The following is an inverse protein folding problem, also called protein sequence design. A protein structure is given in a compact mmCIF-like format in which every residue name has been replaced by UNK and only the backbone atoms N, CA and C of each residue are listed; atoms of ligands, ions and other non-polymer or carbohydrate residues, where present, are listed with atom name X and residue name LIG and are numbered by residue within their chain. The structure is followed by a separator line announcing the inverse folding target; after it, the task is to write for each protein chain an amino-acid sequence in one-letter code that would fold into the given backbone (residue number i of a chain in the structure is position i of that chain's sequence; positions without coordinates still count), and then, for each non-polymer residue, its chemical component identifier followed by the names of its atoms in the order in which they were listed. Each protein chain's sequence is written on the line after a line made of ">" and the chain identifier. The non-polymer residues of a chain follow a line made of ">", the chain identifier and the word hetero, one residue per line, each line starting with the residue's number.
data_IF_202760881512
#
_entry.id   IF_202760881512
#
_cell.length_a   1.000
_cell.length_b   1.000
_cell.length_c   1.000
_cell.angle_alpha   90.00
_cell.angle_beta   90.00
_cell.angle_gamma   90.00
#
_symmetry.space_group_name_H-M   'P 1'
#
loop_
_entity.id
_entity.type
_entity.pdbx_description
1 polymer ?
#
# COMPACT_ATOMS: atom_id res chain seq x y z
N UNK A 1 29.06 -5.83 10.32
CA UNK A 1 27.66 -5.34 9.50
C UNK A 1 27.49 -3.90 10.38
N UNK A 2 27.78 -3.34 9.10
CA UNK A 2 27.11 -1.71 9.76
C UNK A 2 25.61 -1.47 10.03
N UNK A 3 25.03 -1.01 10.58
CA UNK A 3 23.33 -0.48 10.80
C UNK A 3 23.00 -0.43 9.63
N UNK A 4 23.75 0.17 8.71
CA UNK A 4 22.70 0.31 6.97
C UNK A 4 22.69 -1.11 6.56
N UNK A 5 23.57 -1.75 6.52
CA UNK A 5 23.05 -3.24 6.11
C UNK A 5 22.46 -3.76 6.42
N UNK A 6 22.54 -3.94 7.85
CA UNK A 6 21.81 -4.63 8.79
C UNK A 6 20.08 -4.44 8.81
N UNK A 7 20.00 -3.01 8.46
CA UNK A 7 18.39 -2.45 7.77
C UNK A 7 17.99 -3.07 6.78
N UNK A 8 18.85 -3.17 5.39
CA UNK A 8 18.67 -3.47 4.79
C UNK A 8 17.99 -5.05 4.20
N UNK A 9 19.52 -5.92 4.91
CA UNK A 9 18.61 -7.09 5.00
C UNK A 9 17.65 -7.19 5.79
N UNK A 10 17.26 -7.22 7.24
CA UNK A 10 15.71 -6.63 8.01
C UNK A 10 14.94 -6.47 6.56
N UNK A 11 15.10 -5.42 6.17
CA UNK A 11 13.68 -4.96 4.77
C UNK A 11 13.52 -6.01 3.75
N UNK A 12 14.34 -7.01 3.31
CA UNK A 12 14.45 -7.84 2.80
C UNK A 12 13.79 -9.23 2.93
N UNK A 13 13.79 -9.28 4.10
CA UNK A 13 13.63 -10.84 5.11
C UNK A 13 11.63 -10.46 5.54
N UNK A 14 11.63 -8.93 5.68
CA UNK A 14 10.45 -8.38 6.22
C UNK A 14 9.27 -8.28 4.95
N UNK A 15 9.37 -7.93 3.55
CA UNK A 15 9.14 -7.77 2.37
C UNK A 15 7.59 -8.94 2.74
N UNK A 16 8.16 -10.28 2.20
CA UNK A 16 7.31 -11.02 2.48
C UNK A 16 6.33 -11.61 3.41
N UNK A 17 6.90 -10.93 4.51
CA UNK A 17 5.75 -11.18 5.45
C UNK A 17 4.89 -10.07 5.65
N UNK A 18 5.39 -8.67 4.94
CA UNK A 18 4.65 -7.88 5.38
C UNK A 18 3.23 -8.34 3.96
N UNK A 19 3.57 -8.54 2.72
CA UNK A 19 3.10 -8.96 1.64
C UNK A 19 1.94 -10.05 2.02
N UNK A 20 2.04 -10.95 2.53
CA UNK A 20 1.24 -12.12 3.40
C UNK A 20 0.26 -11.92 4.57
N UNK A 21 0.50 -10.49 5.39
CA UNK A 21 -0.36 -9.71 6.37
C UNK A 21 -1.47 -9.50 5.44
N UNK A 22 -0.82 -8.01 4.56
CA UNK A 22 -1.49 -7.54 3.51
C UNK A 22 -2.54 -8.66 3.07
N UNK A 23 -1.82 -9.57 2.24
CA UNK A 23 -3.01 -10.54 1.41
C UNK A 23 -4.11 -10.77 2.29
N UNK A 24 -3.62 -11.14 3.80
CA UNK A 24 -4.58 -11.72 4.85
C UNK A 24 -5.86 -11.14 4.97
N UNK A 25 -5.38 -9.22 5.30
CA UNK A 25 -6.23 -8.32 5.59
C UNK A 25 -6.98 -7.99 4.43
N UNK A 26 -6.28 -8.00 3.20
CA UNK A 26 -7.14 -7.14 2.06
C UNK A 26 -7.67 -7.86 0.50
N UNK A 27 -6.82 -9.38 0.44
CA UNK A 27 -6.72 -10.17 -0.23
C UNK A 27 -5.88 -10.97 -1.05
N UNK A 28 -5.93 -11.62 -1.80
CA UNK A 28 -4.63 -12.24 -2.69
C UNK A 28 -4.17 -11.07 -3.40
N UNK A 29 -2.69 -10.87 -3.97
CA UNK A 29 -2.30 -10.11 -4.18
C UNK A 29 -2.43 -10.83 -6.18
N UNK A 30 -2.22 -9.75 -6.83
CA UNK A 30 -2.37 -9.87 -8.54
C UNK A 30 -1.31 -10.96 -9.19
N UNK A 31 -1.16 -11.50 -10.48
CA UNK A 31 -0.11 -11.92 -10.64
C UNK A 31 1.17 -11.27 -11.32
N UNK A 32 2.11 -11.15 -11.04
CA UNK A 32 3.68 -9.97 -11.28
C UNK A 32 4.44 -11.18 -10.56
N UNK A 33 5.80 -10.60 -11.15
CA UNK A 33 6.99 -11.39 -10.56
C UNK A 33 7.68 -9.82 -9.84
N UNK A 34 7.94 -10.28 -8.38
CA UNK A 34 8.46 -9.40 -7.94
C UNK A 34 9.99 -9.43 -7.50
N UNK A 35 10.59 -8.73 -8.00
CA UNK A 35 12.40 -8.48 -8.01
C UNK A 35 13.13 -8.07 -7.40
N UNK A 36 12.70 -7.43 -6.21
CA UNK A 36 13.36 -7.21 -5.00
C UNK A 36 13.34 -5.44 -4.31
N UNK A 37 14.13 -5.27 -3.73
CA UNK A 37 14.18 -4.02 -2.91
C UNK A 37 14.92 -3.43 -3.84
N UNK A 38 14.74 -1.47 -3.70
CA UNK A 38 15.82 -1.02 -4.41
C UNK A 38 15.91 0.54 -3.37
N UNK A 39 17.10 1.45 -3.44
CA UNK A 39 17.02 2.37 -2.51
C UNK A 39 17.66 3.74 -3.52
N UNK A 40 17.04 4.97 -2.76
CA UNK A 40 17.36 6.05 -4.08
C UNK A 40 17.23 7.15 -3.22
N UNK A 41 17.11 8.60 -3.72
CA UNK A 41 16.64 9.67 -3.15
C UNK A 41 15.44 10.26 -3.24
N UNK A 42 14.27 9.53 -3.50
CA UNK A 42 12.84 10.05 -3.89
C UNK A 42 12.11 9.67 -2.77
N UNK A 43 10.96 10.26 -3.36
CA UNK A 43 9.87 8.92 -2.12
C UNK A 43 9.60 7.80 -2.79
N UNK A 44 8.97 6.87 -1.80
CA UNK A 44 9.22 5.38 -1.57
C UNK A 44 8.40 5.16 -3.44
N UNK A 45 7.97 3.98 -3.19
CA UNK A 45 7.03 3.83 -4.70
C UNK A 45 7.40 2.44 -5.02
N UNK A 46 6.13 1.53 -5.36
CA UNK A 46 6.28 0.56 -6.70
C UNK A 46 6.67 0.99 -7.75
N UNK A 47 7.13 0.38 -8.59
CA UNK A 47 7.67 0.72 -10.15
C UNK A 47 7.13 -0.73 -10.76
N UNK A 48 7.17 -0.80 -11.99
CA UNK A 48 7.12 -1.55 -12.72
C UNK A 48 8.44 -0.98 -13.43
N UNK A 49 9.24 -2.49 -13.58
CA UNK A 49 10.37 -2.34 -13.83
C UNK A 49 10.79 -2.99 -15.42
N UNK A 50 9.80 -3.83 -15.50
CA UNK A 50 9.81 -4.42 -17.00
C UNK A 50 8.58 -5.45 -17.26
N UNK A 51 8.02 -5.75 -18.83
CA UNK A 51 7.02 -6.43 -18.99
C UNK A 51 8.02 -7.65 -19.96
N UNK A 52 7.76 -8.72 -19.98
CA UNK A 52 8.56 -9.56 -20.95
C UNK A 52 7.02 -9.76 -21.92
N UNK A 53 7.39 -9.32 -23.40
CA UNK A 53 6.33 -9.08 -24.61
C UNK A 53 6.02 -10.64 -24.95
N UNK A 54 6.92 -11.85 -24.62
CA UNK A 54 6.56 -13.32 -24.89
C UNK A 54 5.70 -13.69 -24.10
N UNK A 55 5.89 -13.55 -22.69
CA UNK A 55 4.86 -14.43 -21.53
C UNK A 55 4.21 -13.19 -21.39
N UNK A 56 3.91 -11.92 -21.15
CA UNK A 56 3.07 -11.14 -20.92
C UNK A 56 3.49 -10.88 -19.09
N UNK A 57 4.03 -11.54 -18.74
CA UNK A 57 4.75 -11.66 -17.30
C UNK A 57 5.44 -9.72 -17.04
N UNK A 58 4.63 -9.07 -16.20
CA UNK A 58 4.68 -7.81 -15.04
C UNK A 58 6.06 -8.25 -13.97
N UNK A 59 6.99 -7.40 -14.07
CA UNK A 59 7.74 -7.53 -13.15
C UNK A 59 8.41 -6.58 -12.19
N UNK A 60 7.80 -5.88 -11.12
CA UNK A 60 7.95 -4.80 -10.19
C UNK A 60 8.82 -5.12 -9.14
N UNK A 61 9.36 -3.88 -8.68
CA UNK A 61 9.93 -3.67 -7.58
C UNK A 61 9.71 -3.08 -6.55
N UNK A 62 10.14 -2.55 -5.55
CA UNK A 62 10.13 -1.44 -4.33
C UNK A 62 10.92 -0.47 -4.80
N UNK A 63 11.16 0.76 -4.98
CA UNK A 63 12.25 1.42 -4.45
C UNK A 63 12.09 2.03 -3.16
N UNK A 64 12.73 2.02 -1.79
CA UNK A 64 12.25 3.02 -0.18
C UNK A 64 13.36 4.29 -0.47
N UNK A 65 12.92 4.95 -0.35
CA UNK A 65 13.59 6.66 0.34
C UNK A 65 15.11 6.16 0.88
N UNK A 66 16.46 6.45 1.01
CA UNK A 66 17.27 6.42 1.13
C UNK A 66 17.62 6.63 2.76
N UNK A 67 17.16 7.69 2.90
CA UNK A 67 16.16 7.69 4.49
C UNK A 67 16.21 6.36 5.32
N UNK A 68 15.31 5.42 4.87
CA UNK A 68 14.96 4.19 5.08
C UNK A 68 16.34 3.20 6.05
N UNK A 69 17.11 3.27 5.08
CA UNK A 69 18.34 2.46 5.54
C UNK A 69 19.31 2.91 6.90
N UNK A 70 18.80 4.16 7.32
CA UNK A 70 19.67 5.01 8.15
C UNK A 70 18.47 5.06 9.23
N UNK A 71 17.12 4.93 9.00
CA UNK A 71 16.15 5.28 10.20
C UNK A 71 14.87 3.83 9.79
N UNK A 72 15.43 2.95 11.38
CA UNK A 72 14.87 1.54 10.91
C UNK A 72 13.36 1.47 11.13
N UNK A 73 12.71 3.07 11.56
CA UNK A 73 11.06 2.90 12.03
C UNK A 73 10.74 3.68 10.75
N UNK A 74 11.46 4.32 9.82
CA UNK A 74 11.08 5.00 8.60
C UNK A 74 10.91 3.90 7.66
N UNK A 75 11.85 3.34 7.87
CA UNK A 75 12.04 2.14 6.52
C UNK A 75 11.03 1.59 6.98
N UNK A 76 10.47 0.92 7.94
CA UNK A 76 9.58 -0.41 7.87
C UNK A 76 7.87 0.52 7.77
N UNK A 77 8.02 2.00 8.22
CA UNK A 77 6.59 2.42 7.42
C UNK A 77 6.76 2.11 6.18
N UNK A 78 7.47 2.60 5.62
CA UNK A 78 7.71 2.95 3.72
C UNK A 78 7.38 1.25 3.17
N UNK A 79 8.42 0.40 3.99
CA UNK A 79 8.33 -0.85 3.09
C UNK A 79 6.62 -1.55 3.34
N UNK A 80 6.01 -1.68 4.67
CA UNK A 80 5.07 -1.65 4.47
C UNK A 80 3.75 -0.54 3.90
N UNK A 81 4.11 0.22 3.54
CA UNK A 81 3.05 1.09 2.74
C UNK A 81 3.08 0.63 1.42
N UNK A 82 4.60 0.00 0.97
CA UNK A 82 4.54 -0.02 -0.70
C UNK A 82 4.32 -1.61 -0.70
N UNK A 83 4.32 -2.12 0.23
CA UNK A 83 3.61 -3.49 0.35
C UNK A 83 1.83 -3.56 -0.01
N UNK A 84 1.31 -2.55 0.41
CA UNK A 84 0.04 -2.69 0.05
C UNK A 84 -0.09 -2.40 -1.51
N UNK A 85 0.55 -1.49 -2.20
CA UNK A 85 0.45 -1.16 -3.30
C UNK A 85 1.08 -2.35 -4.72
N UNK A 86 1.34 -3.01 -3.90
CA UNK A 86 2.00 -4.68 -4.66
C UNK A 86 1.05 -5.70 -4.33
N UNK A 87 -0.53 -4.95 -3.84
CA UNK A 87 -1.54 -6.27 -3.78
C UNK A 87 -1.89 -6.20 -5.07
N UNK A 88 -1.89 -4.91 -6.16
CA UNK A 88 -2.29 -4.69 -7.14
C UNK A 88 -1.54 -3.68 -7.95
N UNK A 89 -0.48 -3.69 -8.08
CA UNK A 89 0.27 -2.76 -8.79
C UNK A 89 -0.46 -2.78 -10.26
N UNK A 90 -0.38 -1.41 -10.87
CA UNK A 90 -0.93 -1.24 -11.95
C UNK A 90 0.37 -0.55 -12.92
N UNK A 91 0.36 -0.28 -14.35
CA UNK A 91 1.28 0.45 -15.02
C UNK A 91 1.17 1.79 -14.93
N UNK A 92 2.45 2.56 -14.55
CA UNK A 92 2.14 3.96 -14.71
C UNK A 92 1.46 4.93 -15.97
N UNK A 93 0.32 4.44 -16.73
CA UNK A 93 -0.08 4.74 -17.75
C UNK A 93 -1.22 5.87 -17.18
N UNK A 94 -1.14 7.09 -17.83
CA UNK A 94 -2.36 8.32 -18.26
C UNK A 94 -3.53 7.13 -17.78
N UNK A 95 -3.97 7.47 -16.42
CA UNK A 95 -4.97 7.13 -15.94
C UNK A 95 -5.04 6.16 -15.01
N UNK A 96 -4.17 5.64 -14.38
CA UNK A 96 -3.68 4.25 -13.77
C UNK A 96 -3.16 5.41 -12.44
N UNK A 97 -3.84 6.27 -12.13
CA UNK A 97 -3.34 6.79 -10.69
C UNK A 97 -3.98 5.89 -9.36
N UNK A 98 -3.28 5.69 -8.31
CA UNK A 98 -3.70 5.74 -7.03
C UNK A 98 -4.75 6.68 -6.91
N UNK A 99 -5.93 5.80 -5.76
CA UNK A 99 -6.89 6.74 -5.49
C UNK A 99 -6.74 7.14 -3.85
N UNK A 100 -7.28 7.53 -3.40
CA UNK A 100 -8.12 7.47 -1.87
C UNK A 100 -8.17 6.29 -1.04
N UNK A 101 -8.75 5.36 -1.58
CA UNK A 101 -8.99 4.16 -1.09
C UNK A 101 -7.81 3.30 -0.94
N UNK A 102 -6.69 3.14 -1.86
CA UNK A 102 -5.67 2.60 -2.04
C UNK A 102 -4.55 2.81 -0.95
N UNK A 103 -4.47 4.52 -1.25
CA UNK A 103 -3.28 5.36 -0.28
C UNK A 103 -4.01 5.32 1.18
N UNK A 104 -5.16 5.06 1.57
CA UNK A 104 -5.39 5.58 3.30
C UNK A 104 -4.99 3.69 3.34
N UNK A 105 -5.49 2.69 2.75
CA UNK A 105 -5.30 1.51 3.31
C UNK A 105 -3.57 1.10 3.65
N UNK A 106 -3.33 1.85 2.40
CA UNK A 106 -1.41 1.72 2.78
C UNK A 106 -1.02 2.27 3.83
N UNK A 107 -1.31 3.49 3.73
CA UNK A 107 -1.23 4.23 5.21
C UNK A 107 -1.78 3.65 7.00
N UNK A 108 -2.80 2.86 6.56
CA UNK A 108 -3.42 2.08 7.60
C UNK A 108 -2.54 0.91 8.23
N UNK A 109 -2.06 0.59 7.41
CA UNK A 109 -1.44 -0.83 7.50
C UNK A 109 0.01 -0.64 7.91
N UNK A 110 0.60 0.79 7.00
CA UNK A 110 2.08 1.27 7.92
C UNK A 110 1.70 1.48 8.83
N UNK A 111 0.76 2.04 10.12
CA UNK A 111 0.83 2.44 10.89
C UNK A 111 0.50 1.43 11.68
N UNK A 112 -0.02 0.57 11.36
CA UNK A 112 -0.30 -0.82 12.25
C UNK A 112 0.60 -1.84 12.64
N UNK A 113 1.71 -1.71 11.07
CA UNK A 113 3.32 -2.61 11.00
C UNK A 113 4.19 -1.80 12.08
N UNK A 114 4.08 -0.43 11.80
CA UNK A 114 4.91 0.23 12.38
C UNK A 114 4.95 0.46 13.74
N UNK A 115 3.71 0.24 13.88
CA UNK A 115 3.49 0.61 16.05
C UNK A 115 3.81 -1.01 16.68
N UNK A 116 3.24 -1.81 15.76
CA UNK A 116 3.85 -3.55 16.48
C UNK A 116 5.44 -3.84 15.91
N UNK A 117 5.83 -3.43 15.18
CA UNK A 117 7.21 -4.05 14.96
C UNK A 117 8.42 -2.83 15.35
N UNK A 118 8.03 -1.50 15.77
CA UNK A 118 9.21 -0.57 16.29
C UNK A 118 8.39 -0.54 17.70
N UNK A 119 7.46 -0.58 18.37
CA UNK A 119 6.85 0.44 19.46
C UNK A 119 6.38 2.06 19.70
N UNK A 120 6.45 2.28 18.00
CA UNK A 120 6.86 3.58 17.77
C UNK A 120 5.74 4.58 17.50
N UNK A 121 4.46 4.62 18.39
CA UNK A 121 3.42 5.18 18.22
C UNK A 121 2.88 6.52 17.84
N UNK A 122 4.03 7.25 17.65
CA UNK A 122 4.40 8.65 17.91
C UNK A 122 4.74 8.87 16.25
N UNK A 123 5.51 8.03 15.69
CA UNK A 123 5.82 7.90 14.61
C UNK A 123 4.36 8.50 13.26
N UNK A 124 3.59 7.67 13.07
CA UNK A 124 2.61 7.57 12.04
C UNK A 124 1.81 8.93 12.12
N UNK A 125 1.42 9.39 13.59
CA UNK A 125 1.01 10.82 14.08
C UNK A 125 1.47 12.21 13.13
N UNK A 126 3.08 12.13 13.88
CA UNK A 126 4.06 12.88 13.34
C UNK A 126 4.03 12.62 11.69
N UNK A 127 4.55 11.94 11.03
CA UNK A 127 4.63 11.57 9.64
C UNK A 127 3.55 12.41 8.91
N UNK A 128 2.25 12.03 9.08
CA UNK A 128 1.07 12.44 8.61
C UNK A 128 0.79 13.79 8.82
N UNK A 129 1.07 14.95 10.14
CA UNK A 129 0.65 15.83 10.06
C UNK A 129 0.54 16.74 9.27
N UNK A 130 2.00 16.79 8.62
CA UNK A 130 2.36 17.42 7.18
C UNK A 130 2.34 16.80 5.92
N UNK A 131 1.48 16.00 5.91
CA UNK A 131 0.44 14.84 4.78
C UNK A 131 -0.72 15.27 4.99
N UNK A 132 -1.56 16.51 4.71
CA UNK A 132 -2.79 16.38 4.98
C UNK A 132 -3.00 15.29 3.71
N UNK A 133 -3.27 15.44 2.49
CA UNK A 133 -3.76 14.05 1.55
C UNK A 133 -3.69 12.74 2.25
N UNK A 134 -2.97 12.40 3.17
CA UNK A 134 -2.56 11.32 3.32
C UNK A 134 -3.29 11.15 4.42
N UNK A 135 -3.24 12.05 5.46
CA UNK A 135 -4.38 12.13 6.22
C UNK A 135 -6.02 11.78 5.95
N UNK A 136 -6.38 12.58 5.19
CA UNK A 136 -7.32 12.29 4.19
C UNK A 136 -8.06 11.14 4.18
N UNK A 137 -6.81 10.37 3.45
CA UNK A 137 -7.34 8.91 2.48
C UNK A 137 -7.20 8.21 4.06
N UNK A 138 -5.92 8.23 4.90
CA UNK A 138 -6.50 7.54 6.23
C UNK A 138 -7.48 7.83 7.52
N UNK A 139 -8.22 9.05 7.03
CA UNK A 139 -9.84 8.68 7.69
C UNK A 139 -10.59 8.76 7.41
N UNK A 140 -10.44 8.59 5.86
CA UNK A 140 -11.30 8.10 5.20
C UNK A 140 -11.42 6.65 4.53
N UNK A 141 -10.72 5.98 4.69
CA UNK A 141 -10.24 4.56 4.91
C UNK A 141 -10.39 3.69 6.22
N UNK A 142 -10.19 4.81 7.26
CA UNK A 142 -11.05 4.15 8.26
C UNK A 142 -12.73 4.40 8.46
N UNK A 143 -13.15 5.77 8.01
CA UNK A 143 -14.25 5.47 8.21
C UNK A 143 -15.30 4.10 7.70
N UNK A 144 -14.73 4.13 6.71
CA UNK A 144 -15.10 2.88 5.50
C UNK A 144 -14.85 1.49 6.22
N UNK A 145 -13.47 1.01 7.06
CA UNK A 145 -13.36 0.05 7.74
C UNK A 145 -14.57 -0.17 9.14
N UNK A 146 -15.10 0.89 9.73
CA UNK A 146 -15.85 1.51 10.73
C UNK A 146 -17.00 0.88 10.20
N UNK A 147 -17.85 1.05 9.29
CA UNK A 147 -18.71 0.55 8.46
C UNK A 147 -18.91 -1.66 8.19
N UNK A 148 -17.34 -1.54 7.62
CA UNK A 148 -17.46 -3.36 7.56
C UNK A 148 -15.94 -3.05 7.35
N UNK A 149 -15.09 -4.35 8.47
CA UNK A 149 -13.75 -4.63 8.58
C UNK A 149 -13.17 -5.34 7.53
N UNK A 150 -14.08 -5.83 6.70
CA UNK A 150 -13.95 -6.54 5.55
C UNK A 150 -14.32 -5.97 4.14
N UNK A 151 -14.15 -4.64 3.98
CA UNK A 151 -15.00 -4.02 2.89
C UNK A 151 -14.34 -3.95 1.84
N UNK A 152 -12.96 -3.94 1.86
CA UNK A 152 -12.11 -4.03 0.71
C UNK A 152 -11.51 -5.40 0.40
N UNK A 153 -11.50 -6.16 1.11
CA UNK A 153 -11.76 -7.77 0.68
C UNK A 153 -12.48 -8.26 0.02
N UNK A 154 -14.20 -7.83 0.44
CA UNK A 154 -14.89 -7.81 -0.59
C UNK A 154 -15.34 -7.41 -1.54
N UNK A 155 -14.60 -6.01 -1.95
CA UNK A 155 -14.44 -5.41 -3.23
C UNK A 155 -13.79 -5.77 -3.97
N UNK A 156 -12.21 -6.13 -3.34
CA UNK A 156 -10.90 -6.85 -4.35
C UNK A 156 -11.66 -8.49 -4.61
N UNK A 157 -12.30 -9.24 -4.16
CA UNK A 157 -13.26 -9.93 -5.04
C UNK A 157 -14.32 -9.97 -6.21
N UNK A 158 -14.80 -8.78 -6.05
CA UNK A 158 -15.39 -7.97 -7.39
C UNK A 158 -14.43 -7.92 -8.25
N UNK A 159 -13.20 -6.71 -8.11
CA UNK A 159 -12.29 -5.73 -8.87
C UNK A 159 -11.25 -6.25 -8.23
N UNK A 160 -10.08 -6.77 -8.55
CA UNK A 160 -8.77 -7.53 -8.11
C UNK A 160 -7.71 -5.70 -7.84
N UNK A 161 -8.04 -5.13 -8.96
CA UNK A 161 -6.94 -4.22 -9.17
C UNK A 161 -8.14 -3.22 -8.53
N UNK A 162 -7.03 -2.10 -6.95
CA UNK A 162 -7.54 -1.62 -6.11
C UNK A 162 -7.74 0.02 -7.21
N UNK A 163 -6.88 0.32 -7.92
CA UNK A 163 -7.33 1.49 -9.06
C UNK A 163 -8.31 1.41 -9.93
N UNK A 164 -8.90 0.11 -9.99
CA UNK A 164 -10.33 0.06 -11.12
C UNK A 164 -11.30 -0.63 -10.61
N UNK A 165 -12.08 -0.15 -8.99
CA UNK A 165 -12.60 -0.37 -8.40
C UNK A 165 -13.59 1.21 -8.68
N UNK A 166 -14.91 0.43 -8.59
CA UNK A 166 -15.96 1.34 -8.81
C UNK A 166 -17.09 1.94 -8.10
N UNK A 167 -17.93 2.69 -8.10
CA UNK A 167 -18.91 2.82 -6.88
C UNK A 167 -19.68 1.74 -7.26
N UNK A 168 -20.27 0.93 -7.97
CA UNK A 168 -21.15 -0.12 -8.56
C UNK A 168 -20.37 -1.22 -7.63
N UNK A 169 -19.09 -1.47 -7.52
CA UNK A 169 -18.37 -2.85 -6.81
C UNK A 169 -18.41 -2.49 -5.50
N UNK A 170 -19.23 -1.60 -4.85
CA UNK A 170 -19.34 -1.51 -3.57
C UNK A 170 -21.33 -2.30 -3.16
N UNK A 171 -21.78 -1.78 -4.25
CA UNK A 171 -23.15 -2.25 -4.20
C UNK A 171 -22.95 -4.24 -4.58
N UNK A 172 -22.20 -4.46 -4.96
CA UNK A 172 -22.11 -5.79 -5.78
C UNK A 172 -21.38 -6.74 -4.29
N UNK A 173 -20.38 -5.75 -3.85
CA UNK A 173 -19.86 -6.75 -2.61
C UNK A 173 -20.89 -6.59 -1.47
N UNK A 174 -22.03 -5.72 -1.62
CA UNK A 174 -22.91 -6.00 -0.65
C UNK A 174 -22.61 -4.84 0.69
N UNK A 175 -22.33 -3.85 0.58
CA UNK A 175 -21.71 -2.68 1.03
C UNK A 175 -22.43 -2.15 1.27
N UNK A 176 -22.97 -1.65 2.37
CA UNK A 176 -24.05 -0.39 2.35
C UNK A 176 -23.33 1.08 3.02
N UNK A 177 -22.65 1.43 1.87
CA UNK A 177 -21.77 2.36 2.43
C UNK A 177 -22.30 3.78 1.85
N UNK A 178 -22.09 4.99 2.96
CA UNK A 178 -22.68 6.28 1.88
C UNK A 178 -22.05 6.77 0.43
N UNK A 179 -22.89 7.07 -0.28
CA UNK A 179 -22.21 7.09 -1.61
C UNK A 179 -21.18 8.81 -1.44
N UNK A 180 -21.17 9.89 -0.77
CA UNK A 180 -20.45 10.27 -0.86
C UNK A 180 -18.61 9.84 -0.40
N UNK A 181 -19.01 9.02 0.67
CA UNK A 181 -17.80 8.38 1.33
C UNK A 181 -17.03 7.40 -0.34
N UNK A 182 -18.15 6.83 -0.68
CA UNK A 182 -17.53 6.06 -1.74
C UNK A 182 -17.11 7.26 -3.11
N UNK A 183 -17.05 8.17 -2.84
CA UNK A 183 -16.50 8.92 -4.44
C UNK A 183 -15.41 9.85 -3.95
N UNK A 184 -15.28 9.91 -2.52
CA UNK A 184 -14.78 10.32 -1.93
C UNK A 184 -13.00 9.41 -2.08
N UNK A 185 -13.76 8.37 -1.31
CA UNK A 185 -12.66 7.44 -1.52
C UNK A 185 -11.99 6.63 -2.76
N UNK A 186 -12.85 6.94 -3.88
CA UNK A 186 -12.76 7.07 -5.26
C UNK A 186 -11.55 7.79 -6.18
N UNK A 187 -11.69 8.84 -5.42
CA UNK A 187 -11.19 10.31 -6.23
C UNK A 187 -9.58 9.62 -6.34
N UNK A 188 -8.91 10.10 -7.26
CA UNK A 188 -7.64 10.52 -7.54
C UNK A 188 -6.76 11.19 -6.23
N UNK A 189 -5.48 10.65 -5.96
CA UNK A 189 -5.21 10.60 -5.04
C UNK A 189 -4.02 12.01 -5.36
#
# INVERSE_FOLDING_TARGET
>A
MSTQQQNMQEYEELQPKYLAEAEEMFGPKTDYQYIGLFYHNYAPRVVMHDKDFLTGDYFYKIELCGKAINDRTDGIFQLSHEVVHLLSPVEQDEGSEVNYLEEGMATYFSQLITERDTGNYEFCPAALANRPNYLEAYELYKSLIAGDAHAVKKLRKITSIIAHIKPEDFIKAGLNIDPQLIDDLLRKF
#
